data_IF_062095930923
#
_entry.id   IF_062095930923
#
_cell.length_a   1.000
_cell.length_b   1.000
_cell.length_c   1.000
_cell.angle_alpha   90.00
_cell.angle_beta   90.00
_cell.angle_gamma   90.00
#
_symmetry.space_group_name_H-M   'P 1'
#
loop_
_entity.id
_entity.type
_entity.pdbx_description
1 polymer ?
#
# COMPACT_ATOMS: atom_id res chain seq x y z
N UNK A 1 -9.36 10.69 -23.80
CA UNK A 1 -9.52 9.99 -22.97
C UNK A 1 -8.85 10.74 -21.81
N UNK A 2 -7.52 10.86 -21.77
CA UNK A 2 -6.66 11.30 -20.28
C UNK A 2 -7.76 12.30 -19.50
N UNK A 3 -8.47 13.53 -20.27
CA UNK A 3 -9.63 14.36 -19.30
C UNK A 3 -10.60 13.36 -18.88
N UNK A 4 -11.37 12.67 -19.64
CA UNK A 4 -12.31 11.65 -18.66
C UNK A 4 -11.59 10.93 -17.82
N UNK A 5 -10.77 10.21 -17.83
CA UNK A 5 -10.47 9.86 -16.50
C UNK A 5 -10.17 10.41 -15.53
N UNK A 6 -9.41 12.12 -15.69
CA UNK A 6 -9.29 13.14 -14.63
C UNK A 6 -10.92 13.48 -13.81
N UNK A 7 -11.52 13.60 -15.19
CA UNK A 7 -12.85 13.87 -14.48
C UNK A 7 -13.50 12.72 -13.47
N UNK A 8 -13.11 11.75 -13.79
CA UNK A 8 -13.70 10.55 -12.58
C UNK A 8 -13.03 10.65 -11.29
N UNK A 9 -11.88 10.68 -11.31
CA UNK A 9 -10.93 11.32 -10.34
C UNK A 9 -11.13 12.32 -9.73
N UNK A 10 -11.65 13.21 -10.03
CA UNK A 10 -11.95 14.01 -9.09
C UNK A 10 -13.19 14.03 -8.56
N UNK A 11 -14.27 13.39 -8.96
CA UNK A 11 -15.59 13.12 -8.78
C UNK A 11 -15.36 11.86 -7.41
N UNK A 12 -14.45 11.01 -7.68
CA UNK A 12 -14.06 10.07 -6.59
C UNK A 12 -13.79 11.04 -5.64
N UNK A 13 -12.76 11.71 -5.61
CA UNK A 13 -12.08 12.93 -4.73
C UNK A 13 -13.31 13.51 -3.93
N UNK A 14 -14.05 14.00 -4.50
CA UNK A 14 -15.11 14.70 -3.82
C UNK A 14 -16.16 14.00 -3.15
N UNK A 15 -16.32 12.80 -3.82
CA UNK A 15 -17.41 12.08 -2.92
C UNK A 15 -16.97 11.09 -1.56
N UNK A 16 -14.96 11.12 -1.77
CA UNK A 16 -14.69 10.59 -0.67
C UNK A 16 -14.41 11.79 0.76
N UNK A 17 -14.41 12.94 0.06
CA UNK A 17 -14.52 14.29 0.91
C UNK A 17 -15.50 14.16 1.36
N UNK A 18 -16.85 14.37 1.05
CA UNK A 18 -18.28 14.52 1.15
C UNK A 18 -18.44 13.31 2.61
N UNK A 19 -18.10 12.03 2.34
CA UNK A 19 -18.22 11.17 3.11
C UNK A 19 -17.25 10.89 4.17
N UNK A 20 -16.24 11.47 4.40
CA UNK A 20 -15.18 11.73 5.42
C UNK A 20 -15.75 13.11 6.36
N UNK A 21 -16.09 13.96 5.53
CA UNK A 21 -17.08 15.45 6.75
C UNK A 21 -18.76 14.36 7.21
N UNK A 22 -19.41 13.70 6.86
CA UNK A 22 -20.03 13.24 6.93
C UNK A 22 -20.10 11.88 7.91
N UNK A 23 -19.06 11.11 7.80
CA UNK A 23 -18.61 10.19 9.19
C UNK A 23 -18.40 11.87 10.68
N UNK A 24 -17.41 12.17 10.33
CA UNK A 24 -17.44 13.53 11.37
C UNK A 24 -18.39 14.16 11.84
N UNK A 25 -19.51 14.39 10.97
CA UNK A 25 -20.59 14.99 11.51
C UNK A 25 -21.46 13.69 12.28
N UNK A 26 -21.73 12.81 11.82
CA UNK A 26 -22.07 11.23 12.73
C UNK A 26 -21.41 11.54 13.58
N UNK A 27 -20.27 11.23 13.98
CA UNK A 27 -19.94 10.83 15.13
C UNK A 27 -19.95 12.39 16.12
N UNK A 28 -20.56 13.15 16.20
CA UNK A 28 -20.76 14.13 16.80
C UNK A 28 -21.31 14.24 17.95
N UNK A 29 -21.23 14.76 19.20
CA UNK A 29 -22.15 14.40 20.59
C UNK A 29 -23.27 15.04 20.15
N UNK A 30 -24.48 14.92 20.79
CA UNK A 30 -25.61 15.70 21.43
C UNK A 30 -26.27 15.51 19.60
N UNK A 31 -26.05 14.75 18.21
CA UNK A 31 -27.17 14.21 17.15
C UNK A 31 -28.12 13.74 18.12
N UNK A 32 -29.32 14.24 17.07
CA UNK A 32 -30.36 13.47 17.38
C UNK A 32 -30.83 12.31 17.06
N UNK A 33 -31.06 11.12 17.48
CA UNK A 33 -31.05 10.16 16.40
C UNK A 33 -31.74 10.08 15.26
N UNK A 34 -32.76 11.14 14.94
CA UNK A 34 -33.13 11.13 13.40
C UNK A 34 -32.15 11.77 12.37
N UNK A 35 -31.26 12.57 13.22
CA UNK A 35 -29.99 13.18 12.35
C UNK A 35 -29.18 12.27 12.04
N UNK A 36 -28.86 11.28 13.18
CA UNK A 36 -27.71 9.98 13.26
C UNK A 36 -28.10 9.22 11.74
N UNK A 37 -29.85 8.37 11.86
CA UNK A 37 -30.25 8.04 10.92
C UNK A 37 -30.54 8.55 9.42
N UNK A 38 -30.54 10.00 9.20
CA UNK A 38 -30.66 10.83 8.17
C UNK A 38 -28.71 10.54 7.56
N UNK A 39 -27.85 10.96 8.55
CA UNK A 39 -26.65 10.69 8.27
C UNK A 39 -25.81 9.47 7.72
N UNK A 40 -26.44 7.96 8.71
CA UNK A 40 -25.81 7.04 7.95
C UNK A 40 -27.02 6.32 6.58
N UNK A 41 -28.48 6.89 6.01
CA UNK A 41 -28.79 6.83 5.45
C UNK A 41 -28.08 7.78 3.77
N UNK A 42 -27.42 8.61 4.29
CA UNK A 42 -26.59 9.94 3.06
C UNK A 42 -25.10 8.74 3.14
N UNK A 43 -24.57 8.16 3.79
CA UNK A 43 -23.05 7.56 3.80
C UNK A 43 -23.76 6.00 2.79
N UNK A 44 -24.65 5.58 3.05
CA UNK A 44 -24.93 4.36 2.32
C UNK A 44 -24.91 5.02 0.87
N UNK A 45 -25.66 5.79 0.66
CA UNK A 45 -25.96 6.32 -0.51
C UNK A 45 -24.10 6.91 -1.07
N UNK A 46 -23.95 7.50 -1.03
CA UNK A 46 -22.59 8.34 -1.06
C UNK A 46 -21.64 6.82 -1.57
N UNK A 47 -21.50 6.11 -0.37
CA UNK A 47 -20.69 4.37 -0.32
C UNK A 47 -20.77 3.68 -1.76
N UNK A 48 -22.62 4.23 -2.12
CA UNK A 48 -23.13 3.00 -3.43
C UNK A 48 -22.86 3.95 -4.69
N UNK A 49 -22.49 5.13 -4.56
CA UNK A 49 -22.06 5.54 -6.17
C UNK A 49 -20.65 5.83 -5.86
N UNK A 50 -20.03 6.20 -5.00
CA UNK A 50 -18.56 5.64 -5.22
C UNK A 50 -18.05 4.12 -5.54
N UNK A 51 -18.89 2.70 -5.61
CA UNK A 51 -18.76 2.03 -6.00
C UNK A 51 -19.12 1.79 -7.48
N UNK A 52 -20.12 2.21 -7.71
CA UNK A 52 -20.53 2.73 -8.95
C UNK A 52 -19.35 3.50 -10.15
N UNK A 53 -18.82 4.62 -9.47
CA UNK A 53 -17.88 4.83 -10.44
C UNK A 53 -16.53 4.48 -10.44
N UNK A 54 -15.90 3.71 -9.45
CA UNK A 54 -15.26 2.88 -9.67
C UNK A 54 -15.02 1.32 -10.24
N UNK A 55 -16.02 1.15 -10.08
CA UNK A 55 -16.85 0.25 -11.50
C UNK A 55 -16.89 0.70 -12.79
N UNK A 56 -17.64 1.97 -13.33
CA UNK A 56 -17.29 2.74 -14.59
C UNK A 56 -15.74 3.19 -14.96
N UNK A 57 -15.29 3.34 -13.95
CA UNK A 57 -13.91 3.48 -14.10
C UNK A 57 -12.60 2.71 -14.35
N UNK A 58 -13.38 1.23 -14.11
CA UNK A 58 -12.56 0.07 -13.70
C UNK A 58 -12.99 -0.43 -15.41
N UNK A 59 -14.10 -0.77 -16.08
CA UNK A 59 -14.60 -0.91 -17.40
C UNK A 59 -14.12 0.46 -18.50
N UNK A 60 -13.89 1.08 -18.34
CA UNK A 60 -13.07 2.36 -19.04
C UNK A 60 -11.77 2.13 -19.29
N UNK A 61 -11.23 1.81 -17.88
CA UNK A 61 -9.58 1.32 -18.33
C UNK A 61 -9.45 0.09 -18.79
N UNK A 62 -10.21 -0.89 -18.62
CA UNK A 62 -10.55 -2.44 -19.42
C UNK A 62 -10.46 -2.16 -20.81
N UNK A 63 -11.68 -1.51 -21.71
CA UNK A 63 -11.75 -1.01 -22.52
C UNK A 63 -10.79 -0.33 -23.63
N UNK A 64 -9.58 0.63 -22.96
CA UNK A 64 -8.53 1.06 -23.10
C UNK A 64 -7.62 0.33 -23.72
N UNK A 65 -7.46 -0.54 -22.46
CA UNK A 65 -6.60 -1.97 -22.72
C UNK A 65 -6.85 -2.53 -24.01
N UNK A 66 -7.84 -2.79 -24.12
CA UNK A 66 -8.13 -3.77 -25.27
C UNK A 66 -8.04 -3.29 -26.46
N UNK A 67 -8.68 -1.61 -26.12
CA UNK A 67 -8.78 -1.06 -27.31
C UNK A 67 -7.92 0.61 -26.95
N UNK A 68 -7.02 0.69 -27.45
CA UNK A 68 -6.68 2.24 -26.92
C UNK A 68 -7.40 3.36 -28.03
N UNK A 69 -7.65 2.88 -28.81
CA UNK A 69 -8.90 3.75 -30.00
C UNK A 69 -10.30 3.80 -29.42
N UNK A 70 -10.76 3.19 -28.11
CA UNK A 70 -11.89 3.04 -28.25
C UNK A 70 -12.53 4.25 -27.65
N UNK A 71 -13.29 5.01 -28.37
CA UNK A 71 -14.12 6.64 -28.06
C UNK A 71 -15.07 6.48 -27.72
N UNK A 72 -15.59 5.17 -27.89
CA UNK A 72 -16.75 4.97 -26.95
C UNK A 72 -16.61 4.42 -25.82
N UNK A 73 -15.71 4.04 -25.45
CA UNK A 73 -15.64 4.20 -23.66
C UNK A 73 -15.66 5.33 -23.06
N UNK A 74 -14.70 6.41 -23.65
CA UNK A 74 -14.57 7.81 -23.13
C UNK A 74 -15.93 8.38 -23.27
N UNK A 75 -16.76 8.50 -23.95
CA UNK A 75 -18.67 8.59 -24.23
C UNK A 75 -19.16 8.18 -23.36
N UNK A 76 -18.72 7.09 -22.95
CA UNK A 76 -19.61 6.22 -21.89
C UNK A 76 -19.84 6.36 -20.34
N UNK A 77 -18.33 6.45 -20.27
CA UNK A 77 -17.67 6.99 -18.93
C UNK A 77 -18.31 8.80 -18.72
N UNK A 78 -18.02 9.97 -19.37
CA UNK A 78 -18.62 11.07 -19.68
C UNK A 78 -20.35 10.77 -19.58
N UNK A 79 -20.67 10.02 -19.67
CA UNK A 79 -22.13 9.93 -19.68
C UNK A 79 -22.52 9.86 -18.65
N UNK A 80 -21.86 8.71 -18.04
CA UNK A 80 -22.62 8.07 -17.05
C UNK A 80 -21.63 9.72 -15.50
N UNK A 81 -20.79 9.77 -15.71
CA UNK A 81 -20.11 10.52 -14.53
C UNK A 81 -21.29 12.08 -14.57
N UNK A 82 -22.03 12.53 -16.07
CA UNK A 82 -23.38 13.65 -16.32
C UNK A 82 -24.00 13.07 -15.27
N UNK A 83 -24.84 11.72 -15.52
CA UNK A 83 -26.08 11.45 -14.78
C UNK A 83 -25.86 11.01 -13.33
N UNK A 84 -24.54 10.56 -12.89
CA UNK A 84 -24.70 11.12 -11.43
C UNK A 84 -24.02 12.05 -10.92
N UNK A 85 -23.38 12.96 -11.17
CA UNK A 85 -24.02 14.50 -11.39
C UNK A 85 -25.54 15.15 -10.88
N UNK A 86 -26.02 14.18 -11.73
CA UNK A 86 -27.55 14.79 -11.91
C UNK A 86 -27.99 14.32 -10.13
N UNK A 87 -27.56 13.21 -9.78
CA UNK A 87 -28.54 12.70 -8.55
C UNK A 87 -27.37 12.51 -7.28
N UNK A 88 -26.27 13.45 -7.63
CA UNK A 88 -25.83 13.61 -6.15
C UNK A 88 -24.98 15.05 -6.32
N UNK A 89 -25.82 15.39 -4.52
CA UNK A 89 -25.79 16.91 -4.48
C UNK A 89 -24.27 17.26 -4.29
N UNK A 90 -23.81 18.51 -4.81
CA UNK A 90 -21.90 18.76 -5.00
C UNK A 90 -21.31 18.26 -6.03
N UNK A 91 -22.08 17.80 -7.39
CA UNK A 91 -21.07 17.35 -8.38
C UNK A 91 -21.48 18.36 -9.37
N UNK A 92 -22.35 19.75 -9.14
CA UNK A 92 -22.86 20.57 -10.47
C UNK A 92 -21.55 20.94 -10.73
N UNK A 93 -20.65 20.97 -10.99
CA UNK A 93 -19.43 21.29 -11.22
C UNK A 93 -18.95 20.16 -12.58
N UNK A 94 -19.32 18.95 -12.62
CA UNK A 94 -19.56 18.13 -13.36
C UNK A 94 -20.60 18.38 -14.14
N UNK A 95 -21.64 19.32 -14.35
CA UNK A 95 -22.45 19.26 -15.01
C UNK A 95 -22.62 20.46 -15.80
N UNK A 96 -21.89 21.67 -14.67
CA UNK A 96 -21.58 22.96 -15.54
C UNK A 96 -19.98 23.24 -16.43
N UNK A 97 -19.12 22.22 -15.86
CA UNK A 97 -17.76 22.20 -16.51
C UNK A 97 -18.35 21.50 -17.71
N UNK A 98 -16.96 22.26 -18.90
CA UNK A 98 -16.55 21.62 -19.84
C UNK A 98 -15.25 20.46 -19.26
N UNK A 99 -15.30 18.77 -19.58
CA UNK A 99 -14.86 17.83 -19.27
C UNK A 99 -13.41 18.63 -19.20
N UNK A 100 -12.79 19.33 -19.97
CA UNK A 100 -11.54 19.96 -19.97
C UNK A 100 -10.96 20.88 -18.68
N UNK A 101 -11.84 21.73 -18.53
CA UNK A 101 -11.49 22.55 -17.43
C UNK A 101 -11.35 21.49 -15.94
N UNK A 102 -12.45 20.99 -15.86
CA UNK A 102 -12.52 20.11 -14.76
C UNK A 102 -11.03 19.24 -14.82
N UNK A 103 -10.16 18.59 -15.65
CA UNK A 103 -9.22 17.80 -16.05
C UNK A 103 -7.95 19.14 -15.66
N UNK A 104 -8.01 19.77 -16.34
CA UNK A 104 -7.08 21.22 -15.99
C UNK A 104 -7.06 21.23 -14.60
N UNK A 105 -8.38 21.28 -13.50
CA UNK A 105 -8.41 21.52 -12.01
C UNK A 105 -7.38 20.74 -11.38
N UNK A 106 -8.27 18.85 -11.98
CA UNK A 106 -6.91 17.93 -11.77
C UNK A 106 -5.83 17.81 -11.70
N UNK A 107 -5.01 18.62 -13.32
CA UNK A 107 -3.88 18.57 -13.13
C UNK A 107 -3.46 19.92 -12.33
N UNK A 108 -3.87 20.80 -11.80
CA UNK A 108 -3.31 21.57 -11.34
C UNK A 108 -3.30 21.70 -9.79
N UNK A 109 -4.39 20.59 -9.13
CA UNK A 109 -4.61 20.36 -7.73
C UNK A 109 -3.17 19.04 -7.51
N UNK A 110 -2.79 18.13 -8.59
CA UNK A 110 -1.90 17.10 -8.31
C UNK A 110 -0.25 17.51 -8.26
N UNK A 111 -0.86 18.70 -9.50
CA UNK A 111 1.25 19.69 -9.25
C UNK A 111 1.50 20.47 -7.86
N UNK A 112 0.00 21.11 -7.52
CA UNK A 112 0.75 21.69 -6.14
C UNK A 112 -0.01 21.15 -4.86
N UNK A 113 -0.33 19.77 -4.97
CA UNK A 113 -0.19 18.71 -4.06
C UNK A 113 1.56 18.12 -4.09
N UNK A 114 1.93 17.71 -5.15
CA UNK A 114 3.26 17.45 -5.63
C UNK A 114 4.32 18.66 -5.34
N UNK A 115 4.57 19.43 -5.38
CA UNK A 115 5.07 20.67 -4.45
C UNK A 115 5.39 20.95 -3.48
N UNK A 116 3.98 20.75 -2.55
CA UNK A 116 3.42 20.40 -1.02
C UNK A 116 3.81 19.12 -0.43
N UNK A 117 4.55 18.32 -1.23
CA UNK A 117 5.27 16.97 -0.69
C UNK A 117 6.90 17.29 -1.10
N UNK A 118 7.12 17.90 -2.50
CA UNK A 118 8.43 18.24 -1.90
C UNK A 118 9.54 19.13 -1.21
N UNK A 119 8.36 20.18 -0.70
CA UNK A 119 8.36 21.28 -0.08
C UNK A 119 8.96 19.91 1.44
N UNK A 120 7.72 19.56 2.05
CA UNK A 120 7.75 18.93 3.03
C UNK A 120 8.65 18.01 3.16
N UNK A 121 9.31 17.19 2.08
CA UNK A 121 10.40 16.50 1.89
C UNK A 121 11.71 17.13 2.28
N UNK A 122 11.72 17.86 1.36
CA UNK A 122 12.99 18.62 1.53
C UNK A 122 13.08 19.36 3.14
N UNK A 123 12.23 20.23 3.79
CA UNK A 123 12.51 20.49 5.37
C UNK A 123 12.63 19.28 6.16
N UNK A 124 11.71 18.08 5.29
CA UNK A 124 12.49 16.74 6.87
C UNK A 124 13.55 16.26 6.60
N UNK A 125 14.44 16.31 5.23
CA UNK A 125 15.48 15.98 4.91
C UNK A 125 16.89 16.55 5.67
N UNK A 126 16.10 18.09 5.36
CA UNK A 126 17.10 19.45 6.16
C UNK A 126 17.01 19.30 7.96
N UNK A 127 16.38 18.81 8.97
CA UNK A 127 16.43 18.62 9.95
C UNK A 127 17.35 17.18 10.08
N UNK A 128 17.52 15.69 9.09
CA UNK A 128 17.52 15.17 9.24
C UNK A 128 19.60 15.14 9.94
N UNK A 129 19.97 13.86 10.30
CA UNK A 129 21.60 14.20 11.32
C UNK A 129 22.37 14.55 9.88
N UNK A 130 23.24 14.76 9.81
CA UNK A 130 24.24 15.27 8.45
C UNK A 130 25.27 14.09 8.33
N UNK A 131 25.11 12.85 9.26
CA UNK A 131 26.13 12.07 8.58
C UNK A 131 25.34 10.94 7.91
N UNK A 132 24.32 10.80 7.56
CA UNK A 132 23.39 9.93 6.79
C UNK A 132 23.52 10.48 5.30
N UNK A 133 23.77 9.61 4.60
CA UNK A 133 24.36 9.59 3.17
C UNK A 133 23.13 9.97 2.41
N UNK A 134 22.51 10.96 2.35
CA UNK A 134 21.02 11.20 1.73
C UNK A 134 21.74 12.29 0.71
N UNK A 135 20.83 12.20 -0.51
CA UNK A 135 20.92 13.17 -1.42
C UNK A 135 19.51 13.30 -2.12
N UNK A 136 19.16 14.76 -1.60
CA UNK A 136 17.98 15.07 -1.65
C UNK A 136 17.41 15.74 -3.39
N UNK A 137 18.48 15.93 -3.94
CA UNK A 137 18.61 16.07 -5.19
C UNK A 137 17.90 15.19 -5.98
N UNK A 138 18.62 14.00 -5.66
CA UNK A 138 18.26 12.87 -6.46
C UNK A 138 16.77 12.16 -6.30
N UNK A 139 16.49 11.79 -4.29
CA UNK A 139 15.19 12.10 -3.46
C UNK A 139 14.33 12.53 -4.33
N UNK A 140 14.60 13.77 -4.64
CA UNK A 140 13.15 14.76 -5.61
C UNK A 140 12.81 14.65 -6.61
N UNK A 141 14.60 14.23 -7.60
CA UNK A 141 14.02 13.93 -8.97
C UNK A 141 13.25 12.25 -8.86
N UNK A 142 13.60 11.45 -7.94
CA UNK A 142 12.62 10.35 -7.90
C UNK A 142 11.32 10.29 -7.18
N UNK A 143 11.25 11.47 -6.02
CA UNK A 143 9.91 11.60 -5.90
C UNK A 143 9.20 12.29 -7.44
N UNK A 144 9.46 13.12 -7.96
CA UNK A 144 9.14 13.40 -9.69
C UNK A 144 8.44 12.47 -9.94
N UNK A 145 9.73 11.13 -10.77
CA UNK A 145 9.45 10.86 -11.69
C UNK A 145 8.21 9.61 -11.17
N UNK A 146 8.01 9.10 -9.91
CA UNK A 146 7.25 8.36 -9.19
C UNK A 146 5.98 8.99 -9.29
N UNK A 147 5.73 10.05 -8.75
CA UNK A 147 4.70 11.09 -9.45
C UNK A 147 4.17 11.08 -10.50
N UNK A 148 4.84 11.66 -11.53
CA UNK A 148 4.65 11.59 -13.12
C UNK A 148 3.66 10.34 -13.75
N UNK A 149 4.57 8.97 -13.15
CA UNK A 149 4.28 7.84 -13.64
C UNK A 149 3.07 7.45 -12.93
N UNK A 150 2.95 7.25 -11.79
CA UNK A 150 1.84 6.98 -11.11
C UNK A 150 0.60 7.65 -11.30
N UNK A 151 0.67 9.07 -11.99
CA UNK A 151 -0.84 10.02 -12.68
C UNK A 151 -1.19 9.68 -14.14
N UNK A 152 -0.38 9.13 -14.70
CA UNK A 152 -0.80 8.63 -15.85
C UNK A 152 -1.67 7.90 -16.56
N UNK A 153 -2.12 7.94 -17.18
CA UNK A 153 -3.57 6.90 -17.86
C UNK A 153 -3.13 5.29 -18.28
N UNK A 154 -1.82 5.76 -19.04
CA UNK A 154 -1.31 4.65 -19.04
C UNK A 154 -0.76 3.85 -18.60
N UNK A 155 -0.07 4.00 -16.94
CA UNK A 155 -0.31 3.55 -15.20
C UNK A 155 -1.56 2.57 -14.36
N UNK A 156 -2.46 2.97 -14.79
CA UNK A 156 -3.82 2.89 -15.17
C UNK A 156 -4.61 1.78 -15.47
N UNK A 157 -4.36 2.30 -16.64
CA UNK A 157 -4.93 1.07 -17.80
C UNK A 157 -4.10 -0.09 -17.78
N UNK A 158 -2.79 -0.08 -17.28
CA UNK A 158 -1.81 -1.31 -17.47
C UNK A 158 -2.07 -2.31 -15.97
N UNK A 159 -2.12 -1.52 -15.05
CA UNK A 159 -2.58 -2.31 -13.81
C UNK A 159 -3.96 -2.66 -14.05
N UNK A 160 -5.37 -2.12 -14.37
CA UNK A 160 -6.58 -2.22 -14.14
C UNK A 160 -6.81 -4.11 -15.08
N UNK A 161 -5.76 -4.07 -16.60
CA UNK A 161 -5.53 -5.11 -17.57
C UNK A 161 -4.85 -6.52 -16.78
N UNK A 162 -3.76 -6.03 -16.01
CA UNK A 162 -3.19 -6.80 -15.01
C UNK A 162 -3.64 -7.93 -14.12
N UNK A 163 -4.17 -7.11 -13.74
CA UNK A 163 -5.24 -7.32 -12.19
C UNK A 163 -6.31 -7.97 -12.84
N UNK A 164 -7.22 -7.64 -13.62
CA UNK A 164 -8.21 -8.11 -14.28
C UNK A 164 -7.68 -9.78 -15.06
N UNK A 165 -6.75 -9.86 -15.76
CA UNK A 165 -6.37 -11.06 -16.50
C UNK A 165 -5.46 -12.65 -15.63
N UNK A 166 -5.14 -11.83 -14.39
CA UNK A 166 -4.55 -12.42 -13.37
C UNK A 166 -5.03 -13.03 -12.07
N UNK A 167 -6.32 -12.46 -11.89
CA UNK A 167 -6.82 -12.46 -10.92
C UNK A 167 -8.46 -11.85 -11.36
N UNK A 168 -9.05 -11.42 -12.11
CA UNK A 168 -10.31 -11.77 -12.07
C UNK A 168 -11.35 -12.92 -11.81
N UNK A 169 -10.73 -14.05 -12.05
CA UNK A 169 -11.82 -15.22 -11.90
C UNK A 169 -10.53 -16.61 -11.27
N UNK A 170 -11.50 -16.94 -9.97
CA UNK A 170 -11.00 -17.85 -9.22
C UNK A 170 -9.78 -17.89 -8.86
N UNK A 171 -8.82 -16.36 -8.43
CA UNK A 171 -7.85 -16.53 -8.20
C UNK A 171 -7.15 -16.67 -6.57
N UNK A 172 -6.12 -16.91 -6.37
CA UNK A 172 -5.90 -17.61 -5.20
C UNK A 172 -5.74 -16.40 -4.08
N UNK A 173 -5.71 -15.11 -4.41
CA UNK A 173 -5.73 -13.80 -4.18
C UNK A 173 -7.23 -13.19 -3.99
N UNK A 174 -7.94 -11.87 -2.94
CA UNK A 174 -8.91 -11.27 -3.53
C UNK A 174 -8.28 -10.33 -4.54
N UNK A 175 -9.35 -9.08 -5.44
CA UNK A 175 -8.78 -8.26 -5.50
C UNK A 175 -8.41 -7.05 -4.97
N UNK A 176 -8.54 -6.79 -4.16
CA UNK A 176 -8.54 -5.76 -2.75
C UNK A 176 -7.54 -5.70 -2.88
N UNK A 177 -6.90 -6.93 -2.45
CA UNK A 177 -5.17 -6.93 -2.37
C UNK A 177 -4.42 -6.43 -3.16
N UNK A 178 -4.86 -5.92 -4.48
CA UNK A 178 -4.12 -4.95 -5.21
C UNK A 178 -4.21 -3.63 -5.19
N UNK A 179 -5.37 -3.03 -4.30
CA UNK A 179 -5.36 -1.86 -4.03
C UNK A 179 -3.85 -0.92 -3.82
N UNK A 180 -3.99 0.14 -4.97
CA UNK A 180 -2.50 1.02 -4.58
C UNK A 180 -3.10 2.24 -4.22
N UNK A 181 -1.79 2.42 -2.98
CA UNK A 181 -1.72 4.12 -2.81
C UNK A 181 -0.55 4.01 -2.46
N UNK A 182 0.24 5.49 -2.26
CA UNK A 182 1.04 5.84 -2.14
C UNK A 182 1.43 6.70 -0.68
N UNK A 183 2.87 6.02 -0.44
CA UNK A 183 2.86 6.75 1.40
C UNK A 183 3.82 8.11 1.48
N UNK A 184 3.66 9.21 1.36
CA UNK A 184 4.52 10.15 1.18
C UNK A 184 5.35 9.91 2.18
N UNK A 185 6.65 10.90 1.74
CA UNK A 185 8.12 10.82 2.21
C UNK A 185 7.92 10.98 3.67
N UNK A 186 7.70 12.27 4.14
CA UNK A 186 7.03 12.51 5.82
C UNK A 186 6.85 11.51 6.96
N UNK A 187 5.35 11.14 5.98
CA UNK A 187 4.93 10.05 6.70
C UNK A 187 5.60 8.72 6.96
N UNK A 188 6.29 8.09 6.17
CA UNK A 188 7.20 7.21 6.63
C UNK A 188 8.67 7.80 7.13
N UNK A 189 9.09 8.43 7.15
CA UNK A 189 9.98 9.14 7.65
C UNK A 189 9.82 8.90 9.24
N UNK A 190 8.35 9.82 9.81
CA UNK A 190 8.02 9.66 11.00
C UNK A 190 7.60 8.26 11.13
N UNK A 191 6.95 7.16 10.88
CA UNK A 191 6.82 5.83 11.32
C UNK A 191 8.50 5.48 11.70
N UNK A 192 9.10 5.46 11.08
CA UNK A 192 10.67 4.73 10.92
C UNK A 192 11.63 5.99 12.31
N UNK A 193 11.13 7.11 12.76
CA UNK A 193 12.01 7.55 13.52
C UNK A 193 11.12 7.34 14.30
N UNK A 194 9.92 7.32 14.76
CA UNK A 194 9.32 6.36 15.99
C UNK A 194 9.65 5.12 16.48
N UNK A 195 10.08 4.62 15.82
CA UNK A 195 11.20 3.13 16.56
C UNK A 195 12.55 3.43 17.01
N UNK A 196 12.82 4.75 17.10
CA UNK A 196 13.58 5.26 17.43
C UNK A 196 14.95 4.46 17.45
N UNK A 197 15.79 3.80 18.55
CA UNK A 197 17.19 2.84 18.86
C UNK A 197 16.51 1.38 18.14
N UNK A 198 15.55 1.09 17.93
CA UNK A 198 15.39 -0.60 17.78
C UNK A 198 15.10 -0.19 16.35
N UNK A 199 15.40 0.76 15.56
CA UNK A 199 16.00 0.89 14.01
C UNK A 199 17.19 0.58 13.81
N UNK A 200 18.56 0.99 14.41
CA UNK A 200 19.55 1.31 14.62
C UNK A 200 20.31 0.04 15.07
N UNK A 201 19.31 -0.48 15.85
CA UNK A 201 19.75 -2.66 16.32
C UNK A 201 19.72 -3.05 15.11
N UNK A 202 18.40 -2.99 15.11
CA UNK A 202 17.72 -4.34 13.95
C UNK A 202 18.63 -3.97 12.95
N UNK A 203 19.02 -2.86 12.12
CA UNK A 203 19.49 -2.64 10.57
C UNK A 203 21.18 -2.37 11.09
N UNK A 204 21.93 -2.08 12.63
CA UNK A 204 23.24 -2.23 12.68
C UNK A 204 23.68 -4.10 13.20
N UNK A 205 22.90 -4.45 13.56
CA UNK A 205 23.42 -5.30 14.02
C UNK A 205 23.90 -6.64 13.51
N UNK A 206 23.88 -6.54 12.29
CA UNK A 206 24.87 -7.26 11.73
C UNK A 206 25.46 -6.84 10.47
N UNK A 207 26.28 -6.74 9.81
CA UNK A 207 26.71 -6.27 8.00
C UNK A 207 25.72 -7.16 7.34
N UNK A 208 25.26 -6.19 6.65
CA UNK A 208 24.63 -6.62 5.50
C UNK A 208 22.98 -7.30 5.66
N UNK A 209 22.41 -6.21 6.79
CA UNK A 209 20.54 -6.25 7.14
C UNK A 209 20.60 -5.65 5.44
N UNK A 210 18.97 -6.11 4.91
CA UNK A 210 18.67 -5.69 3.69
C UNK A 210 17.08 -5.17 4.48
N UNK A 211 16.70 -3.85 4.33
CA UNK A 211 15.15 -3.35 4.13
C UNK A 211 14.36 -3.91 3.12
N UNK A 212 13.69 -4.47 3.16
CA UNK A 212 12.11 -5.51 2.24
C UNK A 212 11.55 -4.45 2.22
N UNK A 213 10.52 -4.47 1.23
CA UNK A 213 9.08 -3.52 1.37
C UNK A 213 8.20 -4.77 0.75
N UNK A 214 7.26 -5.31 1.12
CA UNK A 214 6.44 -6.39 0.33
C UNK A 214 5.18 -5.95 -0.15
N UNK A 215 4.65 -5.80 -1.01
CA UNK A 215 4.06 -4.89 -1.74
C UNK A 215 4.50 -3.65 -2.61
N UNK A 216 6.03 -3.97 -3.12
CA UNK A 216 6.46 -2.34 -2.85
C UNK A 216 5.77 -1.59 -4.06
N UNK A 217 5.01 -2.19 -4.69
CA UNK A 217 4.29 -1.23 -6.20
C UNK A 217 5.70 -0.78 -6.93
N UNK A 218 5.56 0.87 -7.38
CA UNK A 218 6.50 1.29 -7.91
C UNK A 218 7.42 1.27 -7.64
N UNK A 219 7.55 1.21 -6.01
CA UNK A 219 9.05 1.37 -5.55
C UNK A 219 8.99 2.62 -4.27
N UNK A 220 8.73 3.58 -4.25
CA UNK A 220 8.72 4.70 -3.34
C UNK A 220 9.21 4.29 -1.75
N UNK A 221 8.82 3.26 -1.16
CA UNK A 221 9.48 3.10 -0.06
C UNK A 221 10.70 2.35 0.04
N UNK A 222 11.02 1.78 -0.89
CA UNK A 222 12.58 1.08 -1.26
C UNK A 222 13.15 2.06 -1.67
N UNK A 223 13.28 3.25 -2.64
CA UNK A 223 13.88 4.27 -2.98
C UNK A 223 14.02 4.73 -1.93
N UNK A 224 13.30 5.34 -0.79
CA UNK A 224 13.50 5.99 0.13
C UNK A 224 14.59 5.47 1.56
N UNK A 225 14.15 3.94 1.52
CA UNK A 225 15.46 3.91 2.44
C UNK A 225 16.84 3.38 2.08
N UNK A 226 17.01 3.13 0.88
CA UNK A 226 18.17 3.54 0.19
C UNK A 226 18.74 4.75 -0.07
N UNK A 227 17.78 5.73 -0.69
CA UNK A 227 18.56 7.30 -0.75
C UNK A 227 18.43 7.72 0.83
N UNK A 228 17.87 7.59 1.83
CA UNK A 228 18.14 8.19 3.21
C UNK A 228 19.25 7.67 3.98
N UNK A 229 19.23 6.75 4.02
CA UNK A 229 20.01 5.52 5.52
C UNK A 229 21.02 5.36 4.36
N UNK A 230 21.13 4.65 2.69
CA UNK A 230 22.44 4.05 2.05
C UNK A 230 22.24 2.67 2.58
N UNK A 231 20.80 2.30 2.44
CA UNK A 231 20.11 0.77 2.86
C UNK A 231 20.75 -0.40 1.84
N UNK A 232 20.87 -1.14 1.90
CA UNK A 232 20.43 -2.34 0.85
C UNK A 232 18.78 -2.46 1.03
N UNK A 233 18.46 -1.81 -0.34
CA UNK A 233 16.71 -1.66 -0.07
C UNK A 233 16.12 -2.50 -1.30
N UNK A 234 15.41 -3.32 -1.08
CA UNK A 234 14.58 -4.76 -1.83
C UNK A 234 13.53 -4.24 -1.49
N UNK A 235 12.62 -4.27 -3.19
CA UNK A 235 10.61 -4.48 -3.07
C UNK A 235 10.23 -5.64 -3.22
N UNK A 236 9.40 -6.32 -3.15
CA UNK A 236 8.83 -7.45 -3.37
C UNK A 236 7.41 -7.24 -4.05
N UNK A 237 6.99 -7.07 -5.06
CA UNK A 237 5.92 -6.90 -5.83
C UNK A 237 5.20 -8.39 -6.75
N UNK A 238 3.96 -8.37 -6.62
CA UNK A 238 3.23 -9.46 -7.93
C UNK A 238 2.95 -8.90 -8.91
N UNK A 239 2.56 -7.78 -8.84
CA UNK A 239 2.08 -7.04 -10.32
C UNK A 239 3.40 -6.37 -11.41
N UNK A 240 3.92 -6.91 -12.40
CA UNK A 240 4.74 -6.94 -13.04
C UNK A 240 4.82 -5.40 -13.32
N UNK A 241 3.70 -5.15 -13.77
CA UNK A 241 3.17 -3.44 -14.43
C UNK A 241 4.02 -2.62 -13.62
N UNK A 242 3.56 -2.79 -12.35
CA UNK A 242 3.90 -2.01 -10.92
C UNK A 242 5.65 -1.92 -10.93
N UNK A 243 6.51 -3.39 -10.83
CA UNK A 243 7.41 -3.83 -10.60
C UNK A 243 8.37 -2.83 -12.06
N UNK A 244 7.74 -3.11 -13.04
CA UNK A 244 8.47 -2.66 -14.43
C UNK A 244 8.08 -0.74 -14.15
N UNK A 245 7.22 -0.49 -13.60
CA UNK A 245 7.27 0.71 -13.25
C UNK A 245 8.98 1.44 -12.17
N UNK A 246 9.11 0.73 -11.05
CA UNK A 246 9.83 0.86 -10.52
C UNK A 246 11.43 0.56 -11.32
N UNK A 247 11.77 -0.61 -11.78
CA UNK A 247 12.51 -0.60 -12.77
C UNK A 247 12.97 0.75 -13.30
N UNK A 248 11.77 1.02 -14.48
CA UNK A 248 12.54 2.07 -15.27
C UNK A 248 12.64 3.33 -14.36
N UNK A 249 12.11 3.78 -13.14
CA UNK A 249 12.57 4.85 -12.61
C UNK A 249 14.00 4.74 -12.05
N UNK A 250 14.37 3.54 -11.71
CA UNK A 250 15.66 2.76 -11.27
C UNK A 250 16.59 3.66 -12.84
N UNK A 251 16.32 2.83 -13.56
CA UNK A 251 17.14 3.06 -14.86
C UNK A 251 17.10 4.29 -15.20
N UNK A 252 16.06 5.32 -15.25
CA UNK A 252 15.98 6.88 -15.73
C UNK A 252 16.62 7.49 -14.36
N UNK A 253 16.65 7.39 -13.51
CA UNK A 253 17.55 7.88 -12.36
C UNK A 253 18.56 7.22 -12.40
N UNK A 254 19.19 6.70 -12.86
CA UNK A 254 20.67 5.43 -12.81
C UNK A 254 22.14 6.81 -12.36
N UNK A 255 21.97 7.47 -13.20
CA UNK A 255 23.00 8.12 -13.32
C UNK A 255 22.90 9.24 -11.44
N UNK A 256 21.78 9.38 -11.42
CA UNK A 256 21.41 9.72 -9.88
C UNK A 256 21.99 8.97 -8.38
N UNK A 257 21.42 7.79 -8.95
CA UNK A 257 21.43 6.54 -8.43
C UNK A 257 22.94 5.94 -8.23
N UNK A 258 23.90 6.59 -8.39
CA UNK A 258 25.09 6.60 -8.57
C UNK A 258 25.97 6.41 -7.68
N UNK A 259 26.18 5.64 -6.79
CA UNK A 259 26.86 5.02 -5.33
C UNK A 259 26.13 4.90 -4.50
N UNK A 260 24.39 4.75 -4.55
CA UNK A 260 23.52 4.10 -4.23
C UNK A 260 23.43 2.65 -4.07
N UNK A 261 24.17 1.92 -3.24
CA UNK A 261 23.68 0.28 -3.23
C UNK A 261 22.92 -0.11 -2.65
N UNK A 262 22.95 -1.19 -4.05
CA UNK A 262 21.48 -2.78 -4.01
C UNK A 262 20.34 -2.00 -3.51
N UNK A 263 20.23 -1.26 -4.43
CA UNK A 263 18.43 -1.67 -4.62
C UNK A 263 17.96 -2.09 -5.64
N UNK A 264 17.13 -3.31 -5.35
CA UNK A 264 16.61 -3.98 -6.21
C UNK A 264 15.31 -4.06 -6.14
N UNK A 265 14.20 -4.67 -7.09
CA UNK A 265 13.02 -5.12 -7.03
C UNK A 265 13.03 -6.43 -7.53
N UNK A 266 11.97 -6.91 -7.07
CA UNK A 266 11.97 -8.70 -7.82
C UNK A 266 10.06 -8.38 -7.80
N UNK A 267 10.42 -9.12 -9.20
CA UNK A 267 8.79 -9.33 -9.57
C UNK A 267 8.43 -10.94 -9.04
N UNK A 268 7.76 -11.03 -8.29
CA UNK A 268 7.22 -12.09 -7.55
C UNK A 268 6.52 -12.34 -6.44
N UNK A 269 5.57 -13.78 -5.88
CA UNK A 269 4.96 -13.64 -4.65
C UNK A 269 5.75 -13.53 -3.26
N UNK A 270 5.14 -12.72 -2.57
CA UNK A 270 5.93 -11.89 -1.00
C UNK A 270 6.20 -13.49 -0.63
N UNK A 271 4.81 -14.31 -0.16
CA UNK A 271 5.12 -15.52 0.67
C UNK A 271 6.41 -16.37 -0.10
N UNK A 272 6.74 -16.11 -1.32
CA UNK A 272 7.94 -17.30 -1.51
C UNK A 272 9.65 -16.42 -1.50
N UNK A 273 8.95 -15.53 -0.86
CA UNK A 273 10.45 -14.27 -0.61
C UNK A 273 10.88 -14.73 0.50
N UNK A 274 12.57 -14.47 0.44
CA UNK A 274 13.50 -14.87 1.78
C UNK A 274 13.84 -13.42 2.37
N UNK A 275 13.29 -13.89 3.34
CA UNK A 275 13.36 -12.51 4.90
C UNK A 275 14.45 -12.69 5.87
N UNK A 276 15.36 -14.38 5.76
CA UNK A 276 16.21 -14.79 7.11
C UNK A 276 17.05 -13.84 7.09
N UNK A 277 17.60 -12.21 6.05
CA UNK A 277 18.87 -11.48 6.39
C UNK A 277 18.15 -10.32 6.34
N UNK A 278 16.16 -10.28 6.68
CA UNK A 278 16.20 -8.76 6.56
C UNK A 278 16.61 -8.24 7.88
N UNK A 279 16.35 -6.60 8.23
CA UNK A 279 16.62 -6.01 9.59
C UNK A 279 15.72 -5.30 9.52
N UNK A 280 14.50 -4.80 8.60
CA UNK A 280 13.61 -4.00 8.59
C UNK A 280 12.54 -4.75 7.43
N UNK A 281 11.51 -4.90 7.55
CA UNK A 281 10.35 -5.43 6.78
C UNK A 281 9.59 -4.43 6.95
N UNK A 282 9.00 -3.87 5.70
CA UNK A 282 7.62 -2.96 5.65
C UNK A 282 6.65 -3.75 4.66
N UNK A 283 5.43 -4.10 5.18
CA UNK A 283 4.16 -4.85 4.88
C UNK A 283 3.17 -3.47 4.36
N UNK A 284 2.95 -3.38 2.43
CA UNK A 284 2.07 -2.39 2.34
C UNK A 284 0.65 -2.94 2.12
N UNK A 285 0.37 -3.56 3.75
CA UNK A 285 -1.00 -4.50 3.86
C UNK A 285 -2.06 -3.46 3.85
N UNK A 286 -2.72 -2.48 3.87
CA UNK A 286 -3.38 -1.66 4.00
C UNK A 286 -4.73 -2.30 3.44
N UNK A 287 -4.92 -2.83 2.67
CA UNK A 287 -5.82 -3.97 1.65
C UNK A 287 -5.80 -5.44 1.80
N UNK A 288 -4.51 -5.53 2.43
CA UNK A 288 -4.96 -7.47 2.17
C UNK A 288 -6.19 -7.70 2.94
N UNK A 289 -6.48 -8.92 2.76
CA UNK A 289 -7.17 -9.44 3.44
C UNK A 289 -6.83 -10.53 4.46
N UNK A 290 -7.78 -10.79 4.97
CA UNK A 290 -7.27 -11.73 6.18
C UNK A 290 -6.45 -12.97 5.80
N UNK A 291 -6.76 -13.46 4.76
CA UNK A 291 -5.85 -14.92 4.56
C UNK A 291 -4.57 -14.49 3.84
N UNK A 292 -4.10 -13.54 3.36
CA UNK A 292 -2.85 -13.17 2.92
C UNK A 292 -2.25 -12.65 4.43
N UNK A 293 -2.83 -11.83 4.59
CA UNK A 293 -2.26 -10.80 5.85
C UNK A 293 -1.93 -12.15 7.20
N UNK A 294 -2.77 -13.11 7.75
CA UNK A 294 -2.24 -14.05 8.18
C UNK A 294 -1.33 -14.87 7.59
N UNK A 295 -0.98 -15.28 6.78
CA UNK A 295 -0.05 -16.07 5.56
C UNK A 295 1.50 -15.54 5.69
N UNK A 296 1.12 -14.00 5.44
CA UNK A 296 2.87 -13.39 5.49
C UNK A 296 3.01 -13.18 6.71
N UNK A 297 2.48 -13.15 7.77
CA UNK A 297 2.53 -12.77 9.29
C UNK A 297 3.47 -14.27 9.99
N UNK A 298 2.63 -15.44 9.45
CA UNK A 298 2.92 -17.12 9.52
C UNK A 298 4.82 -17.11 9.08
N UNK A 299 4.76 -16.40 8.15
CA UNK A 299 6.08 -16.38 7.32
C UNK A 299 7.08 -15.93 7.58
N UNK A 300 6.77 -14.23 8.39
CA UNK A 300 7.94 -13.35 9.10
C UNK A 300 7.93 -14.33 10.38
N UNK A 301 6.84 -14.97 10.73
CA UNK A 301 7.28 -15.11 12.58
C UNK A 301 7.91 -16.76 12.14
N UNK A 302 8.75 -17.34 11.09
CA UNK A 302 9.21 -18.57 10.67
C UNK A 302 10.61 -17.98 10.41
N UNK A 303 10.77 -17.33 9.63
CA UNK A 303 11.93 -16.79 9.27
C UNK A 303 12.46 -15.19 9.31
N UNK A 304 11.53 -14.31 9.83
CA UNK A 304 12.39 -13.28 10.50
C UNK A 304 13.39 -12.83 11.05
N UNK A 305 14.50 -12.85 11.58
CA UNK A 305 15.19 -13.11 12.50
C UNK A 305 14.94 -11.93 13.80
N UNK A 306 15.43 -12.75 14.85
CA UNK A 306 15.10 -11.94 16.41
C UNK A 306 15.50 -10.33 16.24
N UNK A 307 15.18 -9.59 16.82
CA UNK A 307 15.92 -8.27 16.87
C UNK A 307 15.23 -7.93 15.12
N UNK A 308 14.91 -7.61 14.53
CA UNK A 308 14.52 -7.58 13.07
C UNK A 308 13.32 -6.66 13.62
N UNK A 309 12.89 -5.90 12.85
CA UNK A 309 11.83 -5.26 13.10
C UNK A 309 10.70 -5.17 11.45
N UNK A 310 9.47 -4.83 11.58
CA UNK A 310 8.38 -5.24 10.84
C UNK A 310 7.34 -3.82 10.85
N UNK A 311 7.16 -3.12 10.04
CA UNK A 311 6.17 -1.86 9.92
C UNK A 311 4.87 -2.54 9.15
N UNK A 312 3.16 -2.02 9.69
CA UNK A 312 2.46 -2.68 9.04
C UNK A 312 1.30 -1.49 8.93
N UNK A 313 0.71 -1.24 7.99
CA UNK A 313 -0.15 -0.41 7.80
C UNK A 313 -1.80 -0.98 8.95
N UNK A 314 -1.86 -2.76 9.01
CA UNK A 314 -2.47 -3.00 9.90
C UNK A 314 -2.83 -3.41 11.04
N UNK A 315 -1.55 -4.32 11.35
CA UNK A 315 -0.71 -4.93 12.27
C UNK A 315 -2.00 -6.07 12.58
N UNK A 316 -2.59 -6.83 12.16
CA UNK A 316 -3.64 -7.37 12.10
C UNK A 316 -3.43 -9.01 12.42
N UNK A 317 -2.58 -9.22 11.25
CA UNK A 317 -1.53 -10.49 11.49
C UNK A 317 -0.75 -10.61 12.67
N UNK A 318 0.05 -9.64 13.13
CA UNK A 318 1.04 -10.03 13.66
C UNK A 318 0.81 -9.84 15.32
N UNK A 319 -0.31 -9.17 15.67
CA UNK A 319 -0.41 -9.13 17.20
C UNK A 319 -1.19 -10.31 17.60
N UNK A 320 -1.38 -11.43 17.21
CA UNK A 320 -1.82 -12.32 17.72
C UNK A 320 -1.36 -13.58 17.60
N UNK A 321 -0.06 -13.35 16.45
CA UNK A 321 0.75 -14.94 16.32
C UNK A 321 1.81 -14.97 17.79
N UNK A 322 1.12 -16.50 18.25
CA UNK A 322 1.69 -17.17 18.73
C UNK A 322 2.11 -18.64 18.71
N UNK A 323 4.02 -18.86 19.19
CA UNK A 323 4.26 -20.17 19.11
C UNK A 323 3.82 -21.00 20.20
N UNK A 324 2.87 -22.15 19.22
CA UNK A 324 2.74 -23.33 20.44
C UNK A 324 4.40 -24.08 20.90
N UNK A 325 4.18 -24.02 22.05
CA UNK A 325 5.52 -24.56 22.39
C UNK A 325 5.45 -26.22 22.13
N UNK A 326 6.33 -26.30 21.32
CA UNK A 326 6.68 -28.09 20.85
C UNK A 326 7.02 -28.88 21.78
N UNK A 327 6.25 -29.17 22.46
CA UNK A 327 6.50 -30.51 23.88
C UNK A 327 7.80 -31.25 23.57
N UNK A 328 8.46 -31.43 23.64
CA UNK A 328 9.78 -31.96 23.29
C UNK A 328 9.50 -33.29 24.00
N UNK A 329 8.58 -34.24 23.16
CA UNK A 329 8.40 -35.92 23.56
C UNK A 329 9.82 -36.72 24.03
N UNK A 330 10.32 -36.58 24.47
CA UNK A 330 11.51 -37.18 24.58
C UNK A 330 10.73 -38.61 24.69
N UNK A 331 10.64 -39.23 23.47
CA UNK A 331 9.80 -40.62 23.03
C UNK A 331 11.34 -41.17 21.75
N UNK A 332 11.74 -42.23 21.54
CA UNK A 332 12.84 -42.56 20.74
C UNK A 332 11.58 -43.54 19.76
N UNK A 333 12.56 -43.95 18.39
CA UNK A 333 12.08 -45.13 17.55
C UNK A 333 11.00 -44.84 16.74
N UNK A 334 12.56 -44.86 15.46
CA UNK A 334 12.10 -45.88 14.10
C UNK A 334 11.39 -45.32 13.12
N UNK A 335 11.50 -45.03 11.87
CA UNK A 335 11.15 -45.64 10.56
C UNK A 335 10.04 -45.22 9.46
N UNK A 336 10.38 -44.29 8.45
CA UNK A 336 10.05 -45.00 7.18
C UNK A 336 8.80 -44.43 6.40
N UNK A 337 8.88 -44.16 6.16
CA UNK A 337 7.61 -43.93 4.39
C UNK A 337 7.50 -42.54 4.03
N UNK A 338 7.94 -42.16 2.60
CA UNK A 338 7.41 -42.30 1.57
C UNK A 338 6.23 -41.23 0.89
N UNK A 339 6.15 -40.46 -0.15
CA UNK A 339 5.53 -39.28 -0.80
C UNK A 339 4.99 -38.01 -0.02
N UNK A 340 4.61 -37.11 -1.06
CA UNK A 340 4.07 -37.05 -1.95
C UNK A 340 2.90 -35.70 -1.82
N UNK A 341 3.14 -35.09 -2.59
CA UNK A 341 2.07 -33.60 -2.74
C UNK A 341 1.17 -33.18 -0.98
N UNK A 342 1.65 -31.93 -0.40
CA UNK A 342 0.93 -31.44 0.70
C UNK A 342 1.23 -29.54 0.55
N UNK A 343 -0.29 -29.25 -0.17
CA UNK A 343 -0.49 -27.95 0.28
C UNK A 343 -1.61 -27.94 0.23
N UNK A 344 -2.72 -28.92 0.77
CA UNK A 344 -4.55 -29.24 0.69
C UNK A 344 -4.58 -29.27 2.17
N UNK A 345 -3.56 -29.55 3.03
CA UNK A 345 -4.41 -29.91 4.13
C UNK A 345 -4.51 -28.85 5.43
N UNK A 346 -5.97 -28.36 5.69
CA UNK A 346 -6.47 -27.53 6.54
C UNK A 346 -5.77 -27.77 8.44
N UNK A 347 -5.40 -26.80 8.69
CA UNK A 347 -4.87 -26.42 9.94
C UNK A 347 -6.20 -26.75 10.93
N UNK A 348 -6.58 -28.10 11.00
CA UNK A 348 -7.13 -28.32 12.23
C UNK A 348 -6.69 -28.38 13.83
N UNK A 349 -6.61 -27.18 14.03
CA UNK A 349 -6.53 -26.54 15.84
C UNK A 349 -6.94 -27.57 16.29
N UNK A 350 -6.51 -28.98 16.73
CA UNK A 350 -7.52 -29.34 17.84
C UNK A 350 -6.77 -29.16 19.49
N UNK A 351 -7.44 -28.57 19.95
CA UNK A 351 -7.16 -28.39 21.35
C UNK A 351 -7.27 -29.45 22.29
N UNK A 352 -6.31 -29.57 22.80
CA UNK A 352 -5.73 -30.45 24.04
C UNK A 352 -5.30 -29.54 25.10
N UNK A 353 -5.91 -29.95 26.33
CA UNK A 353 -5.48 -28.69 27.39
C UNK A 353 -4.18 -29.08 27.68
N UNK A 354 -2.72 -28.73 27.84
CA UNK A 354 -1.52 -28.66 28.75
C UNK A 354 -1.26 -27.42 28.51
N UNK A 355 -1.87 -26.56 29.36
CA UNK A 355 -1.32 -24.79 29.40
C UNK A 355 0.29 -24.67 29.13
N UNK A 356 0.98 -25.02 28.07
CA UNK A 356 2.09 -24.34 27.49
C UNK A 356 1.86 -23.24 27.42
N UNK A 357 2.62 -22.01 28.13
CA UNK A 357 2.12 -20.82 27.81
C UNK A 357 2.93 -20.68 26.67
N UNK A 358 2.15 -19.48 25.66
CA UNK A 358 2.11 -19.43 24.83
C UNK A 358 3.22 -17.86 24.50
N UNK A 359 4.39 -18.40 23.83
CA UNK A 359 5.11 -16.98 23.72
C UNK A 359 5.00 -16.42 22.49
N UNK A 360 4.48 -14.68 22.97
CA UNK A 360 4.54 -14.07 21.64
C UNK A 360 6.02 -14.08 20.80
N UNK A 361 5.77 -13.89 19.67
CA UNK A 361 6.39 -13.77 18.79
C UNK A 361 6.92 -12.23 17.99
N UNK A 362 6.11 -11.59 18.27
CA UNK A 362 6.32 -9.80 17.98
C UNK A 362 5.92 -8.99 19.23
N UNK A 363 6.52 -8.09 19.50
CA UNK A 363 6.89 -6.97 20.65
C UNK A 363 6.30 -5.90 19.87
N UNK A 364 5.21 -4.89 19.93
CA UNK A 364 4.75 -3.95 19.28
C UNK A 364 4.84 -3.23 20.11
N UNK A 365 5.88 -2.01 19.55
CA UNK A 365 6.78 -0.75 19.70
C UNK A 365 6.36 0.60 19.49
N UNK A 366 5.45 0.78 18.76
CA UNK A 366 4.77 1.98 18.47
C UNK A 366 3.67 1.71 17.78
N UNK A 367 2.55 2.43 17.99
CA UNK A 367 1.26 2.84 17.05
C UNK A 367 1.29 4.49 16.81
N UNK A 368 1.67 4.64 15.59
CA UNK A 368 1.36 5.98 15.49
C UNK A 368 -0.15 6.31 13.97
N UNK A 369 -0.22 7.16 13.72
CA UNK A 369 -0.88 7.87 12.73
C UNK A 369 -0.51 8.49 11.90
N UNK A 370 -0.11 8.43 10.75
CA UNK A 370 0.69 9.21 9.40
C UNK A 370 0.05 9.15 8.36
N UNK A 371 -0.14 10.88 7.52
CA UNK A 371 -1.02 10.69 6.31
C UNK A 371 -0.56 10.11 5.14
N UNK A 372 -2.10 9.45 4.53
CA UNK A 372 -1.05 8.25 3.45
C UNK A 372 -1.47 9.05 2.42
N UNK A 373 -1.06 8.78 0.98
CA UNK A 373 -1.19 10.14 -0.19
C UNK A 373 -3.20 9.90 -0.55
N UNK A 374 -3.84 11.34 -0.22
CA UNK A 374 -5.27 11.11 -0.73
C UNK A 374 -6.18 10.79 0.26
N UNK A 375 -5.47 10.89 1.31
CA UNK A 375 -6.83 9.93 2.29
C UNK A 375 -6.28 10.38 4.15
N UNK A 376 -7.03 10.33 5.39
CA UNK A 376 -6.73 10.35 6.52
C UNK A 376 -5.89 9.96 6.71
N UNK A 377 -5.03 10.18 7.88
CA UNK A 377 -3.85 10.10 9.03
C UNK A 377 -4.63 8.55 9.19
N UNK A 378 -3.14 7.20 8.17
CA UNK A 378 -3.67 5.92 8.74
C UNK A 378 -2.82 5.28 9.63
N UNK A 379 -3.84 4.43 10.60
CA UNK A 379 -2.62 3.85 11.57
C UNK A 379 -1.23 2.93 10.92
N UNK A 380 -0.45 3.04 11.33
CA UNK A 380 1.00 2.68 11.23
C UNK A 380 1.44 1.71 12.55
N UNK A 381 2.20 0.78 12.14
CA UNK A 381 2.22 -0.33 13.40
C UNK A 381 3.89 -0.51 13.54
N UNK A 382 4.76 -0.34 14.45
CA UNK A 382 5.99 -1.43 14.86
C UNK A 382 6.24 -1.89 15.56
N UNK A 383 6.66 -3.46 15.21
CA UNK A 383 6.61 -4.38 15.72
C UNK A 383 8.34 -4.90 15.87
N UNK A 384 8.91 -5.64 16.82
CA UNK A 384 9.93 -6.70 16.57
C UNK A 384 9.71 -7.58 17.04
N UNK A 385 10.64 -8.44 16.55
CA UNK A 385 10.76 -10.30 16.39
C UNK A 385 11.56 -10.41 17.31
N UNK A 386 10.70 -10.76 18.21
CA UNK A 386 11.31 -11.59 19.55
C UNK A 386 12.57 -12.59 19.51
#
# INVERSE_FOLDING_TARGET
MEDAFLCAKDAVILLQAKLVNLHAKGGAPGLSQASKQHISRTVSAYLSQLQLIHTAVREFLLQLAADPNAGTAVTKLLQFLKSLAEEVPGLEALEEGRPADLAAQVRQLRAAKLEDEISAMRAAVAALPSDLPINSNTLEAVVRSLSHQEQSLDFHVKLAAEVSERFGHDAAYSIENFSYGSTPYTSWLQVLAAAGSALGDAMGASEGREYVVWGSSCGWLVLYGALTYGWRSRGVELLSCLHGCAERVVTEQGAALTGVKGVRFTCGDLLQDDVSNAGLVVLADQCWDEQLAAAASAKLARELPAGALCVSYSGTGLRDIRVAKQAVAAGGGASGGDCGDAWKDKVALSCSSSVAEDAMVFEELVTLRARVSWSEAQTFRVFRKL
#
